data_IF_376482403074
#
_entry.id   IF_376482403074
#
_cell.length_a   1.000
_cell.length_b   1.000
_cell.length_c   1.000
_cell.angle_alpha   90.00
_cell.angle_beta   90.00
_cell.angle_gamma   90.00
#
_symmetry.space_group_name_H-M   'P 1'
#
loop_
_entity.id
_entity.type
_entity.pdbx_description
1 polymer ?
#
# COMPACT_ATOMS: atom_id res chain seq x y z
N UNK A 1 -3.89 4.26 -13.43
CA UNK A 1 -2.35 3.92 -12.82
C UNK A 1 -2.36 4.92 -11.60
N UNK A 2 -2.85 6.22 -11.27
CA UNK A 2 -2.55 6.48 -9.86
C UNK A 2 -3.15 5.68 -9.22
N UNK A 3 -4.60 5.44 -9.35
CA UNK A 3 -5.60 4.84 -8.35
C UNK A 3 -5.41 3.64 -8.28
N UNK A 4 -4.39 2.53 -8.85
CA UNK A 4 -4.14 1.27 -8.84
C UNK A 4 -3.30 1.38 -8.01
N UNK A 5 -1.86 2.04 -7.71
CA UNK A 5 -0.79 2.37 -6.83
C UNK A 5 -1.46 2.29 -5.47
N UNK A 6 -2.01 3.41 -5.13
CA UNK A 6 -2.44 4.30 -4.57
C UNK A 6 -3.37 3.09 -3.43
N UNK A 7 -4.05 2.75 -4.05
CA UNK A 7 -4.69 1.68 -3.73
C UNK A 7 -4.02 0.17 -3.27
N UNK A 8 -3.09 -0.39 -3.96
CA UNK A 8 -2.20 -1.54 -3.55
C UNK A 8 -1.53 -0.67 -2.41
N UNK A 9 -0.89 0.54 -2.86
CA UNK A 9 -0.29 1.09 -1.22
C UNK A 9 -0.64 1.02 0.07
N UNK A 10 -1.80 1.61 0.03
CA UNK A 10 -2.74 1.38 1.31
C UNK A 10 -3.05 0.45 1.94
N UNK A 11 -4.03 -0.71 0.82
CA UNK A 11 -4.18 -2.08 1.51
C UNK A 11 -3.09 -2.84 1.42
N UNK A 12 -1.85 -2.51 0.94
CA UNK A 12 -0.82 -3.46 1.14
C UNK A 12 0.33 -2.91 2.00
N UNK A 13 -0.26 -1.80 2.28
CA UNK A 13 1.25 -1.13 3.87
C UNK A 13 2.11 -1.19 3.31
N UNK A 14 2.06 -0.49 1.89
CA UNK A 14 3.55 0.03 1.13
C UNK A 14 4.50 1.19 1.88
N UNK A 15 5.56 0.91 1.76
CA UNK A 15 6.55 2.27 1.64
C UNK A 15 6.78 2.84 0.48
N UNK A 16 6.39 3.96 0.11
CA UNK A 16 6.78 4.22 -1.10
C UNK A 16 7.82 3.74 -2.11
N UNK A 17 9.31 3.72 -1.04
CA UNK A 17 10.47 2.80 -1.64
C UNK A 17 9.99 1.35 -2.43
N UNK A 18 8.78 0.49 -1.99
CA UNK A 18 8.67 -0.29 -2.92
C UNK A 18 8.01 -0.76 -3.74
N UNK A 19 7.20 0.25 -4.52
CA UNK A 19 6.47 0.35 -5.75
C UNK A 19 7.24 1.18 -6.53
N UNK A 20 8.00 2.24 -6.03
CA UNK A 20 8.59 3.21 -6.75
C UNK A 20 10.17 2.68 -6.88
N UNK A 21 10.69 3.70 -7.76
CA UNK A 21 12.65 3.93 -7.99
C UNK A 21 12.70 5.03 -7.28
N UNK A 22 14.17 4.67 -7.47
CA UNK A 22 14.53 6.08 -6.11
C UNK A 22 14.72 7.13 -7.28
N UNK A 23 14.85 8.44 -6.99
CA UNK A 23 14.84 9.45 -7.80
C UNK A 23 16.01 9.58 -8.86
N UNK A 24 17.00 9.06 -8.31
CA UNK A 24 17.97 8.97 -9.35
C UNK A 24 18.37 7.50 -9.65
N UNK A 25 17.67 6.66 -9.39
CA UNK A 25 17.70 5.18 -9.72
C UNK A 25 17.23 5.19 -11.29
N UNK A 26 17.52 3.74 -11.81
CA UNK A 26 17.64 3.13 -12.60
C UNK A 26 16.72 2.18 -12.43
N UNK A 27 15.63 1.58 -13.57
CA UNK A 27 15.09 0.40 -13.26
C UNK A 27 16.05 -0.86 -13.06
N UNK A 28 15.67 -1.29 -12.29
CA UNK A 28 16.46 -2.99 -11.88
C UNK A 28 14.95 -3.87 -11.66
N UNK A 29 14.97 -4.76 -12.76
CA UNK A 29 13.93 -5.86 -12.59
C UNK A 29 14.43 -6.73 -11.38
N UNK A 30 15.49 -6.45 -10.81
CA UNK A 30 16.08 -7.58 -9.35
C UNK A 30 15.59 -6.69 -8.37
N UNK A 31 14.93 -5.39 -7.96
CA UNK A 31 15.33 -4.67 -6.67
C UNK A 31 13.49 -3.76 -7.29
N UNK A 32 13.11 -3.69 -8.07
CA UNK A 32 11.79 -3.07 -8.87
C UNK A 32 10.48 -3.68 -8.96
N UNK A 33 9.62 -3.88 -8.39
CA UNK A 33 8.30 -4.51 -9.29
C UNK A 33 8.11 -4.39 -11.01
N UNK A 34 7.96 -5.48 -11.23
CA UNK A 34 7.67 -5.81 -12.29
C UNK A 34 6.19 -6.71 -12.54
N UNK A 35 6.04 -6.20 -13.70
CA UNK A 35 4.52 -7.17 -14.31
C UNK A 35 4.15 -8.50 -13.28
N UNK A 36 5.74 -9.49 -13.27
CA UNK A 36 5.28 -10.91 -13.23
C UNK A 36 5.27 -10.98 -11.13
N UNK A 37 5.30 -10.15 -10.81
CA UNK A 37 5.56 -9.96 -9.38
C UNK A 37 3.70 -9.83 -8.54
N UNK A 38 2.98 -9.61 -9.61
CA UNK A 38 1.46 -10.16 -9.47
C UNK A 38 0.71 -11.22 -10.00
N UNK A 39 0.87 -12.32 -8.93
CA UNK A 39 0.24 -13.18 -9.42
C UNK A 39 -1.16 -13.48 -9.41
N UNK A 40 -1.84 -13.70 -10.32
CA UNK A 40 -3.26 -13.60 -10.36
C UNK A 40 -3.81 -15.05 -9.43
N UNK A 41 -4.79 -15.09 -9.21
CA UNK A 41 -5.17 -16.32 -8.48
C UNK A 41 -7.13 -16.01 -8.55
N UNK A 42 -8.04 -17.29 -8.44
CA UNK A 42 -9.52 -16.94 -8.54
C UNK A 42 -10.11 -16.00 -8.16
N UNK A 43 -9.35 -15.00 -6.90
CA UNK A 43 -9.85 -14.23 -6.47
C UNK A 43 -9.40 -13.27 -6.08
N UNK A 44 -8.27 -12.67 -6.81
CA UNK A 44 -7.38 -11.75 -6.33
C UNK A 44 -6.03 -11.89 -7.06
N UNK A 45 -4.76 -11.56 -6.00
CA UNK A 45 -3.61 -11.41 -6.43
C UNK A 45 -3.01 -11.67 -5.35
N UNK A 46 -1.22 -12.00 -5.52
CA UNK A 46 -0.48 -12.36 -4.77
C UNK A 46 0.38 -11.37 -5.17
N UNK A 47 0.69 -10.30 -4.36
CA UNK A 47 2.02 -9.15 -4.74
C UNK A 47 3.07 -9.67 -4.16
N UNK A 48 4.49 -9.91 -4.90
CA UNK A 48 5.63 -10.22 -4.24
C UNK A 48 6.75 -9.22 -4.34
N UNK A 49 6.90 -8.42 -3.16
CA UNK A 49 7.77 -8.03 -2.43
C UNK A 49 8.99 -8.31 -2.67
N UNK A 50 9.74 -7.47 -3.76
CA UNK A 50 11.25 -8.05 -3.56
C UNK A 50 12.44 -7.28 -2.72
N UNK A 51 11.78 -6.68 -1.96
CA UNK A 51 12.92 -5.56 -1.45
C UNK A 51 11.88 -5.15 -0.25
N UNK A 52 12.19 -5.23 1.09
CA UNK A 52 11.60 -4.50 2.22
C UNK A 52 12.87 -4.08 2.90
N UNK A 53 12.57 -3.07 3.39
CA UNK A 53 13.93 -2.33 4.61
C UNK A 53 13.88 -3.17 5.80
N UNK A 54 13.07 -4.33 6.30
CA UNK A 54 13.17 -4.79 7.38
C UNK A 54 13.59 -6.01 6.79
N UNK A 55 13.81 -6.40 5.76
CA UNK A 55 14.12 -7.83 5.48
C UNK A 55 15.68 -7.92 4.91
N UNK A 56 16.49 -7.96 5.98
CA UNK A 56 18.01 -8.34 6.01
C UNK A 56 18.39 -9.28 4.51
N UNK A 57 17.23 -10.52 5.16
CA UNK A 57 17.47 -11.86 4.63
C UNK A 57 16.53 -11.95 2.94
N UNK A 58 15.87 -10.76 1.95
CA UNK A 58 15.26 -10.68 0.98
C UNK A 58 14.44 -12.00 1.23
N UNK A 59 13.59 -12.63 2.33
CA UNK A 59 12.79 -13.48 2.03
C UNK A 59 11.31 -12.56 1.66
N UNK A 60 11.41 -13.07 0.33
CA UNK A 60 10.24 -12.59 -0.95
C UNK A 60 8.43 -12.68 -0.26
N UNK A 61 8.63 -11.13 0.11
CA UNK A 61 7.32 -11.09 1.24
C UNK A 61 6.20 -11.05 -0.06
N UNK A 62 5.11 -11.92 0.46
CA UNK A 62 4.03 -12.32 0.09
C UNK A 62 2.57 -11.15 0.25
N UNK A 63 2.04 -10.42 -0.14
CA UNK A 63 1.41 -9.29 0.29
C UNK A 63 -0.01 -10.22 -0.12
N UNK A 64 -1.09 -11.14 -0.29
CA UNK A 64 -2.78 -11.67 -0.60
C UNK A 64 -3.37 -10.00 -0.89
N UNK A 65 -4.19 -9.82 -2.09
CA UNK A 65 -4.85 -9.12 -2.21
C UNK A 65 -6.46 -10.14 -2.31
N UNK A 66 -7.45 -10.12 -1.49
CA UNK A 66 -8.47 -10.78 -2.41
C UNK A 66 -9.94 -10.14 -2.57
N UNK A 67 -10.87 -10.63 -3.34
CA UNK A 67 -12.00 -9.22 -3.41
C UNK A 67 -12.75 -9.30 -1.74
N UNK A 68 -12.78 -8.29 -1.69
CA UNK A 68 -13.97 -8.13 -0.36
C UNK A 68 -15.25 -8.17 -0.80
N UNK A 69 -15.99 -9.26 -0.28
CA UNK A 69 -17.03 -9.85 -0.30
C UNK A 69 -18.51 -8.49 -0.16
N UNK A 70 -18.05 -7.23 0.07
CA UNK A 70 -19.37 -6.15 0.52
C UNK A 70 -18.69 -5.46 -0.75
N UNK A 71 -19.07 -4.83 -1.91
CA UNK A 71 -18.43 -4.10 -2.33
C UNK A 71 -19.12 -2.81 -2.03
N UNK A 72 -18.80 -1.62 -1.11
CA UNK A 72 -19.04 -0.69 -0.51
C UNK A 72 -18.65 0.44 -1.38
N UNK A 73 -17.91 0.39 -2.41
CA UNK A 73 -18.10 1.49 -3.55
C UNK A 73 -16.85 0.64 -4.83
N UNK A 74 -17.23 0.15 -5.96
CA UNK A 74 -16.45 -0.42 -6.54
C UNK A 74 -15.25 0.70 -7.11
N UNK A 75 -14.78 2.06 -6.54
CA UNK A 75 -14.15 2.64 -6.82
C UNK A 75 -12.77 2.45 -5.97
N UNK A 76 -12.94 1.82 -4.79
CA UNK A 76 -11.65 1.72 -4.03
C UNK A 76 -10.95 0.37 -4.19
N UNK A 77 -11.87 -0.90 -4.73
CA UNK A 77 -11.34 -1.85 -4.66
C UNK A 77 -10.56 -2.52 -5.40
N UNK A 78 -9.12 -2.53 -4.65
CA UNK A 78 -7.36 -3.11 -4.44
C UNK A 78 -7.79 -3.74 -6.03
N UNK A 79 -8.58 -4.96 -5.64
CA UNK A 79 -8.50 -5.83 -6.77
C UNK A 79 -8.63 -5.55 -8.44
N UNK A 80 -9.62 -4.85 -8.67
CA UNK A 80 -10.49 -4.39 -9.17
C UNK A 80 -9.57 -3.49 -10.12
N UNK A 81 -8.89 -2.89 -9.54
CA UNK A 81 -7.73 -1.66 -10.06
C UNK A 81 -6.62 -1.74 -10.23
N UNK A 82 -6.20 -3.04 -9.56
CA UNK A 82 -5.01 -3.51 -9.94
C UNK A 82 -5.85 -4.67 -11.29
N UNK A 83 -6.10 -5.03 -11.57
CA UNK A 83 -6.46 -6.15 -12.38
C UNK A 83 -6.47 -5.05 -14.20
N UNK A 84 -7.89 -3.77 -13.97
CA UNK A 84 -8.05 -3.07 -15.01
C UNK A 84 -6.47 -2.40 -15.42
N UNK A 85 -5.96 -1.97 -14.70
CA UNK A 85 -4.24 -1.81 -14.64
C UNK A 85 -3.26 -2.40 -15.55
N UNK A 86 -3.45 -3.89 -14.80
CA UNK A 86 -2.32 -4.92 -15.83
C UNK A 86 -3.29 -4.95 -17.14
N UNK A 87 -4.67 -5.00 -17.55
CA UNK A 87 -5.08 -5.17 -18.49
C UNK A 87 -4.38 -4.27 -19.54
N UNK A 88 -4.73 -2.46 -18.94
CA UNK A 88 -4.04 -1.71 -19.72
C UNK A 88 -2.50 -2.07 -20.02
N UNK A 89 -1.69 -2.39 -19.42
CA UNK A 89 -0.27 -2.45 -19.86
C UNK A 89 -0.07 -3.80 -20.79
N UNK A 90 -0.27 -4.83 -19.99
CA UNK A 90 -1.15 -5.95 -21.67
C UNK A 90 -1.11 -5.66 -22.81
N UNK A 91 -2.24 -4.75 -22.71
CA UNK A 91 -2.57 -3.93 -24.27
C UNK A 91 -1.47 -3.10 -24.92
N UNK A 92 -0.89 -2.36 -23.80
CA UNK A 92 0.52 -1.77 -24.54
C UNK A 92 1.58 -2.50 -24.19
N UNK A 93 1.45 -3.64 -23.92
CA UNK A 93 2.75 -4.60 -25.15
C UNK A 93 3.58 -4.72 -23.67
N UNK A 94 3.79 -4.56 -22.57
CA UNK A 94 3.86 -4.88 -21.59
C UNK A 94 4.49 -6.65 -20.97
N UNK A 95 5.73 -6.84 -20.82
CA UNK A 95 6.06 -7.94 -20.70
C UNK A 95 6.38 -8.12 -19.31
N UNK A 96 6.65 -9.65 -19.12
CA UNK A 96 6.64 -9.81 -17.54
C UNK A 96 7.56 -9.18 -16.74
N UNK A 97 8.70 -8.63 -17.51
CA UNK A 97 10.07 -7.83 -16.96
C UNK A 97 10.25 -6.44 -16.83
N UNK A 98 8.98 -5.77 -17.44
CA UNK A 98 8.58 -4.74 -17.47
C UNK A 98 8.17 -4.19 -15.56
N UNK A 99 8.57 -3.23 -15.61
CA UNK A 99 8.08 -1.95 -14.57
C UNK A 99 7.13 -2.56 -14.45
N UNK A 100 6.33 -2.19 -12.96
CA UNK A 100 4.71 -2.90 -12.50
C UNK A 100 3.87 -1.52 -13.09
N UNK A 101 4.78 -0.21 -12.27
CA UNK A 101 3.96 0.84 -12.29
C UNK A 101 4.63 1.95 -13.38
N UNK A 102 4.20 2.67 -14.36
CA UNK A 102 4.86 3.64 -15.50
C UNK A 102 3.82 4.47 -15.40
N UNK A 103 4.59 5.79 -15.40
CA UNK A 103 3.97 7.07 -15.47
C UNK A 103 3.10 7.44 -16.77
N UNK A 104 2.51 8.50 -17.13
CA UNK A 104 2.08 8.88 -18.67
C UNK A 104 2.74 8.91 -19.52
N UNK A 105 3.92 8.81 -19.30
CA UNK A 105 4.88 9.05 -20.60
C UNK A 105 5.65 7.59 -20.81
N UNK A 106 5.29 6.44 -20.07
CA UNK A 106 5.59 5.69 -19.85
C UNK A 106 6.64 5.04 -19.61
N UNK A 107 7.45 5.70 -18.70
CA UNK A 107 8.75 5.81 -17.59
C UNK A 107 8.16 5.04 -16.81
N UNK A 108 8.95 4.89 -15.76
CA UNK A 108 9.15 3.70 -14.76
C UNK A 108 8.71 4.77 -13.31
N UNK A 109 7.85 4.80 -12.43
CA UNK A 109 6.99 5.18 -11.63
C UNK A 109 8.34 5.71 -10.46
N UNK A 110 8.45 7.26 -10.40
CA UNK A 110 9.59 7.56 -10.00
C UNK A 110 9.24 8.27 -8.33
N UNK A 111 9.81 7.68 -7.48
CA UNK A 111 9.27 8.79 -5.58
C UNK A 111 9.30 9.83 -6.17
N UNK A 112 10.14 10.69 -6.34
CA UNK A 112 10.06 12.29 -6.09
C UNK A 112 8.55 12.86 -7.01
N UNK A 113 8.60 12.03 -8.30
CA UNK A 113 7.05 12.29 -8.96
C UNK A 113 5.70 12.15 -8.33
N UNK A 114 6.20 10.50 -7.88
CA UNK A 114 4.89 10.29 -7.40
C UNK A 114 4.27 11.15 -6.08
N UNK A 115 5.41 11.48 -5.16
CA UNK A 115 5.34 12.12 -3.92
C UNK A 115 4.68 13.74 -4.43
N UNK A 116 4.81 13.98 -5.40
CA UNK A 116 4.59 15.40 -5.74
C UNK A 116 3.63 15.47 -6.37
N UNK A 117 3.20 14.72 -7.29
CA UNK A 117 1.78 14.86 -7.70
C UNK A 117 0.52 13.86 -6.96
N UNK A 118 1.16 13.26 -5.73
CA UNK A 118 -0.03 13.25 -4.48
C UNK A 118 -0.41 14.36 -3.44
N UNK A 119 0.95 15.19 -3.63
CA UNK A 119 0.86 16.56 -2.57
C UNK A 119 -0.25 17.37 -3.66
N UNK A 120 -0.13 17.81 -5.08
CA UNK A 120 -0.39 18.55 -6.06
C UNK A 120 -2.18 18.14 -6.08
N UNK A 121 -2.81 16.95 -6.07
CA UNK A 121 -3.43 16.44 -5.99
C UNK A 121 -4.57 16.71 -4.37
N UNK A 122 -3.82 16.96 -3.17
CA UNK A 122 -4.29 17.24 -2.12
C UNK A 122 -4.34 18.43 -1.93
N UNK A 123 -3.39 19.86 -2.62
CA UNK A 123 -3.88 21.01 -2.40
C UNK A 123 -4.56 21.60 -3.82
N UNK A 124 -4.81 20.58 -4.30
CA UNK A 124 -6.33 21.23 -5.43
C UNK A 124 -7.19 20.82 -5.00
N UNK A 125 -7.51 20.18 -3.69
CA UNK A 125 -8.50 19.86 -2.79
C UNK A 125 -8.60 20.90 -1.89
N UNK A 126 -7.84 21.56 -1.49
CA UNK A 126 -7.51 22.78 -0.53
C UNK A 126 -7.18 22.14 0.81
N UNK A 127 -6.09 20.91 0.62
CA UNK A 127 -5.74 20.82 2.14
C UNK A 127 -4.27 21.04 1.69
N UNK A 128 -3.83 20.83 3.26
CA UNK A 128 -2.14 20.80 3.49
C UNK A 128 -1.83 19.73 3.41
N UNK A 129 -0.78 19.98 2.54
CA UNK A 129 0.36 18.58 2.28
C UNK A 129 1.44 18.74 2.34
N UNK A 130 2.17 19.44 3.42
CA UNK A 130 3.02 19.57 4.41
C UNK A 130 3.44 18.00 4.77
N UNK A 131 2.56 17.34 5.58
CA UNK A 131 2.22 16.16 6.55
C UNK A 131 2.42 14.61 5.27
N UNK A 132 2.08 14.77 4.22
CA UNK A 132 2.02 13.86 3.23
C UNK A 132 3.74 13.41 2.00
N UNK A 133 4.11 11.91 2.70
CA UNK A 133 5.23 11.48 1.88
C UNK A 133 5.47 10.09 1.75
N UNK A 134 6.10 9.52 1.59
CA UNK A 134 6.50 8.59 1.10
C UNK A 134 6.05 7.49 2.76
N UNK A 135 6.12 7.43 3.68
CA UNK A 135 5.13 6.66 4.66
C UNK A 135 3.55 6.55 4.88
N UNK A 136 3.27 7.65 3.95
CA UNK A 136 1.63 8.26 4.32
C UNK A 136 1.10 7.05 4.18
N UNK A 137 0.92 6.16 3.35
CA UNK A 137 0.12 5.10 2.72
C UNK A 137 0.12 3.80 4.06
N UNK A 138 1.53 3.80 4.58
CA UNK A 138 1.53 2.79 5.43
C UNK A 138 0.90 2.85 6.76
N UNK A 139 1.40 4.03 7.03
CA UNK A 139 0.57 5.15 8.20
C UNK A 139 -0.15 5.13 8.31
N UNK A 140 -0.87 5.64 6.84
CA UNK A 140 -2.41 5.90 6.73
C UNK A 140 -3.39 4.54 6.82
N UNK A 141 -2.86 3.58 6.52
CA UNK A 141 -3.66 2.49 6.82
C UNK A 141 -3.93 1.79 8.16
N UNK A 142 -2.59 1.97 8.91
CA UNK A 142 -2.28 1.31 9.99
C UNK A 142 -3.97 1.97 11.11
N UNK A 143 -3.71 3.79 11.06
CA UNK A 143 -4.45 4.31 11.83
C UNK A 143 -6.28 3.58 11.68
N UNK A 144 -6.54 3.95 10.54
CA UNK A 144 -8.31 3.27 9.98
C UNK A 144 -8.28 1.97 10.31
N UNK A 145 -7.04 0.82 10.42
CA UNK A 145 -7.21 -1.18 10.97
C UNK A 145 -7.48 -0.78 12.17
N UNK A 146 -6.62 0.23 13.30
CA UNK A 146 -7.13 0.31 14.08
C UNK A 146 -8.47 0.56 14.53
N UNK A 147 -9.12 1.32 14.01
CA UNK A 147 -10.39 2.17 14.66
C UNK A 147 -11.61 1.24 13.99
N UNK A 148 -11.05 0.18 13.19
CA UNK A 148 -11.79 -1.06 12.97
C UNK A 148 -11.77 -1.93 13.64
N UNK A 149 -10.96 -1.81 14.73
CA UNK A 149 -10.82 -3.00 15.74
C UNK A 149 -10.05 -4.43 14.98
N UNK A 150 -9.34 -3.94 13.84
CA UNK A 150 -8.12 -4.81 13.95
C UNK A 150 -7.33 -5.23 14.58
N UNK A 151 -6.91 -6.64 15.37
CA UNK A 151 -6.14 -6.47 16.24
C UNK A 151 -4.36 -6.16 16.21
N UNK A 152 -3.93 -5.77 16.87
CA UNK A 152 -2.22 -5.20 16.67
C UNK A 152 -1.45 -5.65 16.13
N UNK A 153 -1.10 -7.52 16.50
CA UNK A 153 -0.69 -8.00 16.03
C UNK A 153 -0.81 -8.27 14.46
N UNK A 154 -1.41 -8.18 13.91
CA UNK A 154 -2.22 -7.85 12.47
C UNK A 154 -1.72 -7.10 12.26
N UNK A 155 -1.89 -6.04 12.34
CA UNK A 155 -1.73 -4.61 12.03
C UNK A 155 -0.12 -4.46 12.08
N UNK A 156 0.92 -5.15 12.98
CA UNK A 156 2.23 -4.98 13.16
C UNK A 156 2.68 -6.25 11.75
N UNK A 157 1.92 -7.07 11.31
CA UNK A 157 1.89 -8.14 10.58
C UNK A 157 2.15 -7.17 9.28
N UNK A 158 0.53 -6.75 8.96
CA UNK A 158 0.32 -6.16 7.85
C UNK A 158 0.79 -5.06 7.26
N UNK A 159 1.47 -4.12 8.26
CA UNK A 159 2.63 -3.56 8.13
C UNK A 159 4.20 -3.95 7.78
N UNK A 160 4.75 -5.31 8.46
CA UNK A 160 5.65 -5.35 8.51
C UNK A 160 6.77 -4.38 9.41
N UNK A 161 6.31 -4.41 10.39
CA UNK A 161 7.01 -3.51 11.22
C UNK A 161 7.96 -4.96 12.56
N UNK A 162 8.95 -4.71 12.53
CA UNK A 162 9.69 -5.45 13.56
C UNK A 162 9.41 -4.96 14.92
N UNK A 163 9.52 -3.30 15.36
CA UNK A 163 9.39 -3.05 16.61
C UNK A 163 8.02 -2.21 16.46
N UNK A 164 7.26 -2.34 18.54
CA UNK A 164 6.13 -1.60 18.24
C UNK A 164 5.96 0.44 17.97
N UNK A 165 6.84 0.12 16.75
CA UNK A 165 6.53 1.88 16.30
C UNK A 165 5.44 1.96 15.74
N UNK A 166 4.90 1.02 15.57
CA UNK A 166 3.61 1.38 14.57
C UNK A 166 2.16 1.71 15.98
N UNK A 167 2.33 1.62 16.99
CA UNK A 167 1.68 1.84 17.91
C UNK A 167 1.63 3.57 18.42
N UNK A 168 2.28 4.58 17.48
CA UNK A 168 2.45 5.67 17.70
C UNK A 168 1.54 6.21 16.49
N UNK A 169 1.44 5.50 15.68
CA UNK A 169 0.34 6.01 14.57
C UNK A 169 -1.22 5.05 14.94
N UNK A 170 -1.33 4.74 16.07
CA UNK A 170 -2.79 3.63 16.56
C UNK A 170 -2.97 4.76 17.49
N UNK A 171 -4.03 6.21 16.71
CA UNK A 171 -4.91 6.75 18.56
C UNK A 171 -5.52 6.30 19.21
N UNK A 172 -6.05 5.75 20.44
CA UNK A 172 -7.20 4.92 20.75
C UNK A 172 -8.11 6.12 21.35
N UNK A 173 -8.87 5.89 20.88
CA UNK A 173 -10.23 6.41 20.98
C UNK A 173 -10.80 6.69 22.88
N UNK A 174 -11.17 7.93 23.28
CA UNK A 174 -11.09 7.59 24.92
C UNK A 174 -12.43 6.44 25.07
N UNK A 175 -13.37 6.55 24.28
CA UNK A 175 -14.42 5.75 24.38
C UNK A 175 -14.21 3.91 24.54
N UNK A 176 -13.01 3.64 23.84
CA UNK A 176 -12.59 2.21 23.86
C UNK A 176 -11.64 1.86 25.34
N UNK A 177 -11.23 3.38 26.13
CA UNK A 177 -10.87 2.64 27.37
C UNK A 177 -11.98 2.86 28.16
N UNK A 178 -12.77 3.63 28.12
CA UNK A 178 -14.12 3.83 28.96
C UNK A 178 -14.64 2.29 29.15
N UNK A 179 -15.14 2.07 27.44
CA UNK A 179 -15.52 0.35 27.27
C UNK A 179 -14.45 -0.52 27.95
N UNK A 180 -13.63 -0.64 27.88
CA UNK A 180 -12.32 -1.03 28.70
C UNK A 180 -12.29 -1.42 30.05
N UNK A 181 -12.49 -0.49 31.06
CA UNK A 181 -13.31 -0.18 32.41
C UNK A 181 -14.22 -0.80 32.44
N UNK A 182 -15.45 -0.47 31.72
CA UNK A 182 -16.72 -1.49 31.97
C UNK A 182 -16.43 -3.17 31.91
N UNK A 183 -15.92 -3.33 31.39
CA UNK A 183 -15.56 -4.55 31.10
C UNK A 183 -15.05 -5.22 32.10
N UNK A 184 -13.84 -4.32 32.91
CA UNK A 184 -12.88 -5.01 33.88
C UNK A 184 -13.69 -4.54 35.25
N UNK A 185 -14.99 -4.07 35.34
CA UNK A 185 -15.91 -3.85 36.62
C UNK A 185 -16.86 -4.70 37.18
N UNK A 186 -16.72 -5.31 35.40
CA UNK A 186 -18.27 -6.62 35.74
C UNK A 186 -17.54 -8.01 35.65
N UNK A 187 -15.76 -8.24 36.52
CA UNK A 187 -15.39 -9.17 36.78
C UNK A 187 -15.43 -8.82 38.45
#
# INVERSE_FOLDING_TARGET
MLSAVCSLAYFGFLHCGEFTIKSNGKFNPKENLTVSDIMLNRNGFVLNLKTSKTDVFRLDVKVPFERQRIETSPISCPVKLMLDYLHLRQKGGAGKSDPLFINSKGMTLNRVYFIQTIKEIIESLGLLSDGYNGHSFRIGAATPAAKVNVPDHLIKTMGRWSSNCYQRYIRTDPKIVTIAQQKLSNF
#
